data_IF_509189391940
#
_entry.id   IF_509189391940
#
_cell.length_a   1.000
_cell.length_b   1.000
_cell.length_c   1.000
_cell.angle_alpha   90.00
_cell.angle_beta   90.00
_cell.angle_gamma   90.00
#
_symmetry.space_group_name_H-M   'P 1'
#
loop_
_entity.id
_entity.type
_entity.pdbx_description
1 polymer ?
#
# COMPACT_ATOMS: atom_id res chain seq x y z
N UNK A 1 10.89 21.00 -3.50
CA UNK A 1 9.40 20.68 -4.11
C UNK A 1 8.66 19.58 -3.43
N UNK A 2 9.26 18.24 -3.51
CA UNK A 2 8.30 16.84 -3.01
C UNK A 2 8.41 16.92 -1.80
N UNK A 3 9.49 16.79 -1.00
CA UNK A 3 9.87 17.11 0.33
C UNK A 3 8.79 18.38 0.61
N UNK A 4 8.07 19.61 0.52
CA UNK A 4 7.22 20.55 0.40
C UNK A 4 5.59 20.20 0.74
N UNK A 5 5.02 18.61 -0.12
CA UNK A 5 4.26 18.38 0.14
C UNK A 5 4.06 17.53 1.29
N UNK A 6 4.94 17.11 1.82
CA UNK A 6 5.01 16.64 3.30
C UNK A 6 4.11 17.44 4.72
N UNK A 7 3.08 16.87 5.40
CA UNK A 7 2.86 17.54 6.70
C UNK A 7 3.92 17.71 7.44
N UNK A 8 4.45 18.50 8.03
CA UNK A 8 5.56 18.44 8.74
C UNK A 8 5.93 19.35 9.90
N UNK A 9 5.27 20.91 9.53
CA UNK A 9 5.37 21.70 10.78
C UNK A 9 4.59 23.01 10.91
N UNK A 10 2.85 22.53 10.60
CA UNK A 10 2.20 23.85 10.26
C UNK A 10 1.43 23.94 11.43
N UNK A 11 1.07 23.08 12.69
CA UNK A 11 0.37 22.78 14.17
C UNK A 11 0.53 22.07 14.73
N UNK A 12 1.04 21.64 15.83
CA UNK A 12 0.66 20.41 16.99
C UNK A 12 1.67 19.36 16.46
N UNK A 13 2.45 19.83 15.74
CA UNK A 13 3.60 19.13 15.71
C UNK A 13 3.33 17.23 15.17
N UNK A 14 4.21 16.24 15.50
CA UNK A 14 3.77 15.07 15.60
C UNK A 14 2.71 14.75 16.13
N UNK A 15 2.24 15.12 16.93
CA UNK A 15 0.14 15.22 17.73
C UNK A 15 -0.65 15.28 16.86
N UNK A 16 -0.70 16.07 15.73
CA UNK A 16 -1.13 16.49 14.74
C UNK A 16 -1.75 14.88 13.70
N UNK A 17 -2.37 14.25 14.06
CA UNK A 17 -3.09 13.04 13.44
C UNK A 17 -2.47 13.24 11.75
N UNK A 18 -2.42 14.42 10.97
CA UNK A 18 -2.30 14.44 9.39
C UNK A 18 -0.63 14.39 9.52
N UNK A 19 0.50 14.95 10.36
CA UNK A 19 1.65 14.81 10.46
C UNK A 19 2.48 13.26 9.45
N UNK A 20 3.54 13.81 9.04
CA UNK A 20 4.46 13.16 8.17
C UNK A 20 3.66 12.29 7.15
N UNK A 21 2.35 12.64 6.72
CA UNK A 21 1.76 12.52 5.52
C UNK A 21 2.17 13.21 4.35
N UNK A 22 1.64 12.67 2.80
CA UNK A 22 1.46 14.02 1.71
C UNK A 22 0.18 13.35 0.95
N UNK A 23 -0.49 14.60 0.28
CA UNK A 23 -1.08 14.40 -0.06
C UNK A 23 -1.17 15.75 -1.48
N UNK A 24 -2.38 15.91 -2.17
CA UNK A 24 -2.55 16.84 -3.65
C UNK A 24 -3.79 17.58 -3.49
N UNK A 25 -4.10 18.93 -4.08
CA UNK A 25 -4.59 19.52 -4.59
C UNK A 25 -5.08 20.82 -3.26
N UNK A 26 -6.30 21.43 -3.95
CA UNK A 26 -6.61 22.25 -2.73
C UNK A 26 -7.35 21.97 -1.17
N UNK A 27 -7.84 21.04 -1.19
CA UNK A 27 -7.71 20.59 0.46
C UNK A 27 -6.87 19.77 1.09
N UNK A 28 -5.35 19.72 0.13
CA UNK A 28 -4.46 18.70 0.97
C UNK A 28 -4.19 18.29 1.79
N UNK A 29 -5.34 17.18 2.29
CA UNK A 29 -5.01 16.29 3.05
C UNK A 29 -4.52 15.33 2.71
N UNK A 30 -3.47 14.63 3.84
CA UNK A 30 -2.92 13.56 3.45
C UNK A 30 -3.42 12.18 3.36
N UNK A 31 -2.84 11.15 2.73
CA UNK A 31 -3.53 9.62 2.80
C UNK A 31 -2.23 9.24 2.43
N UNK A 32 -2.56 7.92 2.32
CA UNK A 32 -1.60 6.51 2.55
C UNK A 32 -1.65 6.17 1.18
N UNK A 33 -1.92 6.58 -0.19
CA UNK A 33 -1.75 6.15 -1.57
C UNK A 33 -0.85 7.13 -1.87
N UNK A 34 -0.83 8.47 -1.79
CA UNK A 34 0.30 9.28 -2.07
C UNK A 34 1.58 9.35 -1.07
N UNK A 35 1.60 9.05 0.46
CA UNK A 35 2.29 9.31 0.63
C UNK A 35 3.09 7.76 0.35
N UNK A 36 2.40 6.88 -0.04
CA UNK A 36 3.14 5.59 -0.51
C UNK A 36 4.22 6.25 -2.04
N UNK A 37 3.62 6.92 -2.53
CA UNK A 37 4.71 7.54 -3.76
C UNK A 37 5.56 8.60 -3.00
N UNK A 38 5.28 9.39 -2.44
CA UNK A 38 6.35 10.11 -1.60
C UNK A 38 7.83 8.95 -1.35
N UNK A 39 7.17 7.95 -0.78
CA UNK A 39 8.18 6.91 -0.65
C UNK A 39 8.97 6.33 -1.11
N UNK A 40 8.04 6.30 -2.39
CA UNK A 40 8.80 5.61 -3.43
C UNK A 40 9.46 6.51 -4.42
N UNK A 41 9.17 7.91 -3.95
CA UNK A 41 10.19 8.96 -5.11
C UNK A 41 11.74 9.18 -4.26
N UNK A 42 11.42 9.22 -2.73
CA UNK A 42 12.27 9.34 -1.85
C UNK A 42 13.56 8.26 -1.74
N UNK A 43 12.89 6.91 -2.01
CA UNK A 43 13.72 5.59 -2.33
C UNK A 43 14.51 5.44 -3.80
N UNK A 44 13.99 6.45 -4.52
CA UNK A 44 14.25 6.22 -6.31
C UNK A 44 15.42 7.16 -6.17
N UNK A 45 15.19 8.32 -4.90
CA UNK A 45 16.69 9.55 -5.37
C UNK A 45 17.55 8.91 -4.37
N UNK A 46 17.91 7.35 -3.89
CA UNK A 46 19.03 7.12 -3.10
C UNK A 46 18.96 7.53 -1.71
N UNK A 47 17.59 7.43 -1.32
CA UNK A 47 17.17 8.10 0.29
C UNK A 47 17.24 7.12 1.15
N UNK A 48 17.58 6.49 2.34
CA UNK A 48 17.89 5.56 3.04
C UNK A 48 16.81 5.36 4.30
N UNK A 49 16.85 4.67 4.85
CA UNK A 49 15.64 4.42 5.78
C UNK A 49 15.80 5.63 6.75
N UNK A 50 16.56 5.79 7.29
CA UNK A 50 17.36 7.16 8.21
C UNK A 50 16.99 8.83 8.09
N UNK A 51 16.46 8.94 6.23
CA UNK A 51 16.09 10.10 5.75
C UNK A 51 15.09 10.74 6.45
N UNK A 52 14.98 12.09 7.08
CA UNK A 52 14.31 12.69 8.19
C UNK A 52 12.45 12.62 7.68
N UNK A 53 12.48 12.41 6.09
CA UNK A 53 11.05 12.55 5.49
C UNK A 53 10.60 11.46 5.09
N UNK A 54 11.39 9.98 4.92
CA UNK A 54 11.26 8.70 5.26
C UNK A 54 10.70 8.61 6.74
N UNK A 55 11.16 8.75 7.85
CA UNK A 55 10.93 8.98 9.55
C UNK A 55 9.33 9.78 9.52
N UNK A 56 9.61 11.05 8.98
CA UNK A 56 8.00 10.92 9.06
C UNK A 56 6.59 10.73 8.80
N UNK A 57 7.41 9.99 7.47
CA UNK A 57 6.25 9.34 6.69
C UNK A 57 5.95 8.45 7.51
N UNK A 58 6.66 7.77 7.90
CA UNK A 58 6.47 6.49 9.32
C UNK A 58 5.36 6.39 9.87
N UNK A 59 6.17 7.80 10.66
CA UNK A 59 4.72 8.38 11.52
C UNK A 59 2.52 7.96 10.73
N UNK A 60 2.78 8.72 9.66
CA UNK A 60 1.75 8.78 8.92
C UNK A 60 0.80 7.55 8.99
N UNK A 61 2.25 6.97 8.21
CA UNK A 61 2.06 5.36 7.70
C UNK A 61 1.03 4.25 8.78
N UNK A 62 2.15 4.45 10.22
CA UNK A 62 1.63 3.64 10.93
C UNK A 62 0.13 4.17 11.56
N UNK A 63 0.12 5.51 11.32
CA UNK A 63 -1.20 5.89 12.25
C UNK A 63 -2.47 5.21 10.83
N UNK A 64 -2.04 5.20 9.78
CA UNK A 64 -2.80 4.18 8.58
C UNK A 64 -3.86 3.16 9.22
N UNK A 65 -2.88 2.24 10.03
CA UNK A 65 -2.46 0.87 10.07
C UNK A 65 -4.28 0.42 11.50
N UNK A 66 -4.72 -0.38 10.76
CA UNK A 66 -5.51 -1.04 11.82
C UNK A 66 -4.77 -1.80 13.37
N UNK A 67 -4.19 -0.74 13.71
CA UNK A 67 -2.77 -1.71 15.06
C UNK A 67 -3.26 -0.90 16.27
N UNK A 68 -3.47 -0.98 17.34
CA UNK A 68 -2.98 0.18 18.37
C UNK A 68 -2.27 -0.44 18.68
N UNK A 69 -1.33 0.93 19.43
CA UNK A 69 -0.04 0.51 19.55
C UNK A 69 0.63 2.05 19.85
N UNK A 70 1.76 2.45 20.26
CA UNK A 70 2.68 3.55 20.75
C UNK A 70 2.90 4.51 19.72
N UNK A 71 2.64 3.68 17.99
CA UNK A 71 3.33 4.21 17.08
C UNK A 71 1.65 5.06 16.26
N UNK A 72 0.42 4.24 16.53
CA UNK A 72 -0.99 4.38 16.35
C UNK A 72 -1.72 4.63 17.20
N UNK A 73 -2.08 5.64 18.19
CA UNK A 73 -3.36 5.96 18.93
C UNK A 73 -4.40 6.77 18.67
N UNK A 74 -4.57 6.84 17.60
CA UNK A 74 -5.91 7.51 16.78
C UNK A 74 -7.59 6.82 17.22
N UNK A 75 -8.54 7.34 16.82
CA UNK A 75 -9.16 6.61 17.36
C UNK A 75 -10.32 5.35 16.68
N UNK A 76 -9.40 5.16 15.63
CA UNK A 76 -9.69 4.38 14.66
C UNK A 76 -8.85 2.96 14.87
N UNK A 77 -7.51 2.90 15.16
CA UNK A 77 -6.81 1.81 15.21
C UNK A 77 -7.74 0.09 16.07
N UNK A 78 -8.23 0.69 17.06
CA UNK A 78 -8.59 0.35 18.01
C UNK A 78 -10.45 -0.70 17.70
N UNK A 79 -10.92 0.30 16.39
CA UNK A 79 -12.66 -0.04 16.10
C UNK A 79 -12.33 -1.29 14.76
N UNK A 80 -11.18 -1.43 14.23
CA UNK A 80 -11.03 -2.82 13.58
C UNK A 80 -9.57 -3.59 13.44
N UNK A 81 -9.40 -3.96 14.53
CA UNK A 81 -7.98 -4.55 14.55
C UNK A 81 -7.35 -5.18 14.01
N UNK A 82 -8.00 -5.70 12.60
CA UNK A 82 -7.36 -6.65 12.04
C UNK A 82 -6.06 -6.60 11.50
N UNK A 83 -4.73 -5.61 11.81
CA UNK A 83 -3.42 -5.07 11.19
C UNK A 83 -3.96 -4.83 9.68
N UNK A 84 -4.49 -4.90 9.23
CA UNK A 84 -4.78 -4.09 7.93
C UNK A 84 -4.42 -2.33 7.83
N UNK A 85 -4.72 -1.67 6.80
CA UNK A 85 -4.50 -0.66 6.46
C UNK A 85 -5.30 0.06 6.07
N UNK A 86 -6.17 1.26 5.86
CA UNK A 86 -7.02 2.23 5.34
C UNK A 86 -6.15 3.45 4.54
N UNK A 87 -7.35 3.96 4.12
CA UNK A 87 -6.98 5.50 3.27
C UNK A 87 -6.40 6.71 4.26
N UNK A 88 -6.97 6.71 5.01
CA UNK A 88 -6.74 8.43 5.91
C UNK A 88 -7.17 8.28 7.26
N UNK A 89 -6.51 8.32 8.35
CA UNK A 89 -7.21 9.23 9.44
C UNK A 89 -7.16 10.14 9.67
N UNK A 90 -7.09 11.10 8.68
CA UNK A 90 -6.80 12.22 8.82
C UNK A 90 -8.24 13.00 8.60
N UNK A 91 -8.62 14.57 9.10
CA UNK A 91 -10.29 15.00 8.88
C UNK A 91 -11.33 13.77 9.14
N UNK A 92 -11.71 13.26 10.33
CA UNK A 92 -12.02 12.33 10.63
C UNK A 92 -12.31 10.87 10.20
N UNK A 93 -10.75 10.74 9.66
CA UNK A 93 -10.95 9.43 8.99
C UNK A 93 -11.76 8.99 7.68
N UNK A 94 -11.34 8.18 7.31
CA UNK A 94 -11.64 7.42 5.50
C UNK A 94 -11.14 6.21 5.08
N UNK A 95 -12.06 5.24 4.72
CA UNK A 95 -11.29 4.61 3.79
C UNK A 95 -12.35 3.73 2.61
N UNK A 96 -11.96 3.71 1.58
CA UNK A 96 -12.49 3.63 0.52
C UNK A 96 -13.77 2.02 0.49
N UNK A 97 -13.11 1.01 1.50
CA UNK A 97 -13.62 -0.12 1.78
C UNK A 97 -14.97 0.20 2.87
N UNK A 98 -15.11 1.26 3.34
CA UNK A 98 -16.11 1.68 3.98
C UNK A 98 -15.64 1.53 5.35
N UNK A 99 -16.94 1.16 6.60
CA UNK A 99 -16.87 1.47 8.06
C UNK A 99 -17.14 0.28 8.48
N UNK A 100 -16.89 0.24 9.65
CA UNK A 100 -17.81 -0.92 10.79
C UNK A 100 -18.90 -0.47 11.32
N UNK A 101 -19.78 -0.98 11.84
CA UNK A 101 -20.92 -0.56 12.94
C UNK A 101 -20.19 0.07 13.94
N UNK A 102 -19.22 0.40 14.45
CA UNK A 102 -18.68 0.48 15.79
C UNK A 102 -17.86 1.93 15.15
N UNK A 103 -17.88 2.24 14.03
CA UNK A 103 -17.34 3.68 12.64
C UNK A 103 -16.17 3.25 12.57
N UNK A 104 -15.28 1.58 13.06
CA UNK A 104 -13.96 1.16 12.52
C UNK A 104 -13.79 1.77 11.04
N UNK A 105 -12.66 2.14 9.90
CA UNK A 105 -12.09 2.16 9.07
C UNK A 105 -11.69 1.11 8.13
N UNK A 106 -12.52 0.40 7.71
CA UNK A 106 -11.82 -1.06 7.20
C UNK A 106 -10.55 -0.87 6.24
N UNK A 107 -10.17 -2.47 6.46
CA UNK A 107 -8.33 -1.65 6.00
C UNK A 107 -9.41 -3.08 4.45
N UNK A 108 -8.21 -1.99 3.28
CA UNK A 108 -8.24 -3.25 1.87
C UNK A 108 -7.23 -3.08 1.20
N UNK A 109 -6.64 -4.34 0.34
CA UNK A 109 -5.68 -4.53 -0.32
C UNK A 109 -4.61 -4.25 -0.55
N UNK A 110 -5.02 -2.52 -1.49
CA UNK A 110 -3.94 -1.73 -2.04
C UNK A 110 -3.10 -0.90 -0.77
N UNK A 111 -4.25 -0.52 0.19
CA UNK A 111 -3.73 0.41 1.54
C UNK A 111 -2.54 -0.88 2.19
N UNK A 112 -3.59 -1.50 2.79
CA UNK A 112 -2.37 -2.68 3.02
C UNK A 112 -0.94 -3.00 2.70
N UNK A 113 -0.45 -3.46 1.31
CA UNK A 113 0.47 -3.68 0.28
C UNK A 113 1.23 -2.31 0.54
N UNK A 114 0.73 -0.95 0.32
CA UNK A 114 1.20 0.09 0.08
C UNK A 114 1.65 0.38 1.79
N UNK A 115 1.11 0.41 2.66
CA UNK A 115 1.29 0.36 3.98
C UNK A 115 2.96 -0.67 4.41
N UNK A 116 2.70 -1.90 4.05
CA UNK A 116 3.85 -3.20 4.18
C UNK A 116 5.01 -2.06 3.50
N UNK A 117 4.59 -2.02 2.18
CA UNK A 117 5.79 -1.72 2.00
C UNK A 117 6.57 -0.06 2.00
N UNK A 118 5.96 0.47 2.42
CA UNK A 118 6.01 2.14 3.04
C UNK A 118 7.12 2.02 4.51
N UNK A 119 6.57 0.87 5.44
CA UNK A 119 7.33 0.59 6.60
C UNK A 119 8.12 -0.06 6.28
N UNK A 120 8.86 -1.36 4.99
CA UNK A 120 10.26 -1.73 4.73
C UNK A 120 11.27 -0.45 4.60
N UNK A 121 11.16 0.42 3.72
CA UNK A 121 11.07 1.10 3.09
C UNK A 121 12.34 2.72 4.08
N UNK A 122 11.04 2.02 5.13
CA UNK A 122 11.57 3.07 6.03
C UNK A 122 12.45 2.07 7.14
N UNK A 123 12.67 1.25 6.91
CA UNK A 123 13.92 0.45 7.63
C UNK A 123 13.20 -0.62 8.47
N UNK A 124 11.68 -0.74 8.97
CA UNK A 124 11.87 -1.71 9.20
C UNK A 124 11.90 -3.67 8.69
N UNK A 125 11.81 -4.33 9.72
CA UNK A 125 11.69 -5.55 9.46
C UNK A 125 10.42 -6.33 10.08
N UNK A 126 10.86 -7.80 9.55
CA UNK A 126 9.86 -8.86 9.67
C UNK A 126 9.57 -9.10 11.59
N UNK A 127 10.70 -8.50 12.50
CA UNK A 127 10.41 -8.83 13.62
C UNK A 127 9.30 -7.41 14.63
N UNK A 128 9.03 -6.32 13.90
CA UNK A 128 8.54 -4.88 13.92
C UNK A 128 6.72 -5.72 14.12
N UNK A 129 6.19 -5.39 14.75
CA UNK A 129 4.59 -5.97 15.52
C UNK A 129 4.06 -4.95 14.21
N UNK A 130 4.16 -3.85 13.51
CA UNK A 130 3.51 -3.30 12.36
C UNK A 130 3.55 -4.34 11.24
N UNK A 131 4.55 -4.92 10.90
CA UNK A 131 5.40 -5.43 9.81
C UNK A 131 4.21 -7.05 10.13
N UNK A 132 4.78 -7.27 10.76
CA UNK A 132 3.92 -9.39 11.35
C UNK A 132 2.20 -8.76 10.97
N UNK A 133 1.69 -7.83 11.74
CA UNK A 133 0.43 -7.53 11.77
C UNK A 133 -0.43 -7.11 10.08
N UNK A 134 0.77 -6.40 9.18
CA UNK A 134 0.39 -6.21 7.72
C UNK A 134 0.56 -7.58 7.02
N UNK A 135 1.68 -8.01 7.26
CA UNK A 135 1.96 -9.57 6.83
C UNK A 135 0.88 -10.31 6.88
N UNK A 136 0.50 -10.62 8.13
CA UNK A 136 -0.91 -11.84 8.72
C UNK A 136 -1.86 -11.38 8.17
N UNK A 137 -2.27 -10.05 8.12
CA UNK A 137 -3.43 -9.69 6.98
C UNK A 137 -2.97 -9.98 5.50
N UNK A 138 -2.67 -10.07 5.10
CA UNK A 138 -1.50 -10.37 4.01
C UNK A 138 -2.35 -11.70 3.71
N UNK A 139 -1.59 -12.83 4.42
CA UNK A 139 -2.13 -14.12 4.90
C UNK A 139 -3.10 -14.60 3.80
N UNK A 140 -4.05 -13.61 5.00
CA UNK A 140 -5.42 -14.59 5.22
C UNK A 140 -6.24 -13.24 4.21
N UNK A 141 -5.51 -12.71 3.18
CA UNK A 141 -6.39 -11.89 2.37
C UNK A 141 -5.87 -11.96 1.16
N UNK A 142 -4.69 -13.36 1.09
CA UNK A 142 -4.32 -13.43 -0.64
C UNK A 142 -5.28 -13.66 -1.51
N UNK A 143 -5.32 -12.98 -2.52
CA UNK A 143 -6.37 -13.00 -3.90
C UNK A 143 -5.19 -12.62 -4.78
N UNK A 144 -5.73 -12.89 -6.32
CA UNK A 144 -5.74 -12.36 -7.21
C UNK A 144 -7.26 -11.87 -7.99
N UNK A 145 -8.01 -12.51 -7.45
CA UNK A 145 -9.44 -12.55 -7.98
C UNK A 145 -10.47 -11.26 -7.48
N UNK A 146 -10.05 -9.99 -6.60
CA UNK A 146 -10.13 -8.85 -6.30
C UNK A 146 -9.34 -8.27 -5.65
N UNK A 147 -9.29 -6.73 -5.49
CA UNK A 147 -8.50 -5.90 -3.98
C UNK A 147 -9.37 -6.53 -3.20
N UNK A 148 -9.00 -7.00 -2.13
CA UNK A 148 -9.89 -7.60 -0.71
C UNK A 148 -10.56 -6.12 -0.01
N UNK A 149 -11.42 -6.44 -0.10
CA UNK A 149 -12.15 -5.11 0.77
C UNK A 149 -13.03 -4.35 -0.52
N UNK A 150 -12.44 -4.36 -1.48
CA UNK A 150 -13.44 -3.19 -2.70
C UNK A 150 -13.51 -3.96 -3.77
N UNK A 151 -13.19 -5.18 -3.80
CA UNK A 151 -14.16 -6.11 -4.75
C UNK A 151 -13.22 -5.47 -6.37
N UNK A 152 -13.67 -5.42 -7.48
CA UNK A 152 -13.28 -5.42 -8.74
C UNK A 152 -12.82 -3.31 -8.56
N UNK A 153 -13.15 -3.16 -7.94
CA UNK A 153 -12.94 -1.23 -7.78
C UNK A 153 -11.09 -1.43 -7.28
N UNK A 154 -10.76 -1.00 -8.39
CA UNK A 154 -9.22 -0.16 -8.07
C UNK A 154 -8.02 -1.70 -7.98
N UNK A 155 -8.61 -2.64 -8.91
CA UNK A 155 -8.02 -4.24 -8.55
C UNK A 155 -6.89 -3.83 -9.86
N UNK A 156 -6.54 -2.93 -10.62
CA UNK A 156 -5.16 -2.57 -11.27
C UNK A 156 -4.27 -2.03 -11.17
N UNK A 157 -4.58 -1.15 -10.15
CA UNK A 157 -4.13 -0.66 -9.36
C UNK A 157 -3.93 -1.22 -7.83
N UNK A 158 -4.41 -2.05 -7.27
CA UNK A 158 -4.32 -3.56 -6.43
C UNK A 158 -3.12 -4.34 -7.09
N UNK A 159 -3.16 -5.07 -8.38
CA UNK A 159 -1.59 -5.74 -8.84
C UNK A 159 -0.65 -4.52 -9.07
N UNK A 160 -0.54 -3.73 -9.28
CA UNK A 160 0.67 -3.07 -9.37
C UNK A 160 1.39 -2.75 -7.68
N UNK A 161 0.21 -2.40 -6.79
CA UNK A 161 0.82 -2.05 -5.51
C UNK A 161 0.95 -3.61 -4.88
N UNK A 162 0.54 -4.86 -5.05
CA UNK A 162 0.54 -5.58 -4.98
C UNK A 162 2.49 -6.31 -5.21
N UNK A 163 2.47 -5.96 -6.54
CA UNK A 163 3.57 -6.63 -7.29
C UNK A 163 5.18 -6.04 -6.58
N UNK A 164 4.50 -4.73 -6.41
CA UNK A 164 5.66 -3.99 -6.06
C UNK A 164 6.06 -3.83 -4.55
N UNK A 165 5.05 -4.11 -4.20
CA UNK A 165 5.20 -4.24 -2.39
C UNK A 165 5.76 -5.70 -2.20
N UNK A 166 5.25 -6.85 -2.44
CA UNK A 166 6.24 -8.58 -2.62
C UNK A 166 7.35 -8.29 -3.05
N UNK A 167 7.76 -7.32 -4.15
CA UNK A 167 9.42 -7.28 -4.59
C UNK A 167 9.76 -6.34 -3.80
N UNK A 168 9.14 -5.67 -2.83
CA UNK A 168 10.23 -4.46 -2.47
C UNK A 168 10.51 -5.39 -1.05
N UNK A 169 9.77 -6.41 -0.35
CA UNK A 169 9.86 -7.10 0.76
C UNK A 169 10.82 -8.50 0.69
N UNK A 170 11.28 -8.93 -0.91
CA UNK A 170 12.47 -9.64 -1.45
C UNK A 170 11.64 -11.21 -0.97
N UNK A 171 10.64 -10.90 -0.79
CA UNK A 171 9.52 -12.77 -0.93
C UNK A 171 9.24 -13.63 -2.50
N UNK A 172 10.40 -14.29 -2.31
CA UNK A 172 10.48 -15.29 -3.45
C UNK A 172 8.65 -16.35 -3.08
N UNK A 173 8.18 -16.53 -2.07
CA UNK A 173 6.70 -17.41 -2.65
C UNK A 173 6.25 -16.26 -0.64
N UNK A 174 4.90 -16.48 -0.63
CA UNK A 174 4.15 -16.31 0.31
C UNK A 174 3.16 -17.24 0.63
N UNK A 175 3.28 -17.46 1.99
CA UNK A 175 2.23 -18.56 2.76
C UNK A 175 1.06 -17.83 2.93
N UNK A 176 -0.17 -18.41 2.11
CA UNK A 176 -1.43 -17.97 2.90
C UNK A 176 -1.97 -18.57 4.27
N UNK A 177 -2.78 -18.09 4.76
CA UNK A 177 -4.00 -18.66 6.05
C UNK A 177 -3.71 -20.07 5.80
N UNK A 178 -4.44 -20.89 4.98
CA UNK A 178 -4.51 -22.23 4.92
C UNK A 178 -3.05 -23.20 4.80
N UNK A 179 -2.15 -22.33 4.66
CA UNK A 179 -1.05 -22.71 4.84
C UNK A 179 -0.26 -23.34 3.49
N UNK A 180 -1.00 -22.60 2.32
CA UNK A 180 -0.41 -22.70 0.76
C UNK A 180 0.37 -21.55 0.01
N UNK A 181 1.57 -22.67 -0.24
CA UNK A 181 2.26 -21.65 -0.95
C UNK A 181 2.50 -21.12 -1.75
N UNK A 182 2.51 -19.92 -2.30
CA UNK A 182 2.30 -19.02 -3.64
C UNK A 182 3.37 -18.33 -4.19
N UNK A 183 3.81 -18.95 -5.57
CA UNK A 183 4.77 -18.31 -6.37
C UNK A 183 4.03 -17.45 -6.82
N UNK A 184 3.76 -16.27 -6.32
CA UNK A 184 3.14 -14.85 -6.31
C UNK A 184 3.33 -14.31 -8.20
N UNK A 185 4.93 -14.17 -8.42
CA UNK A 185 4.83 -13.44 -9.23
C UNK A 185 4.66 -14.59 -10.52
N UNK A 186 4.36 -15.97 -10.97
CA UNK A 186 4.15 -16.33 -11.66
C UNK A 186 2.52 -16.28 -11.81
N UNK A 187 1.94 -16.72 -10.04
CA UNK A 187 0.57 -16.59 -10.39
C UNK A 187 -0.03 -15.03 -10.91
N UNK A 188 0.51 -14.13 -10.37
CA UNK A 188 0.10 -13.04 -10.95
C UNK A 188 0.34 -12.48 -12.45
N UNK A 189 1.43 -13.31 -13.20
CA UNK A 189 2.13 -12.97 -13.99
C UNK A 189 0.79 -14.11 -15.28
N UNK A 190 0.29 -15.29 -14.45
CA UNK A 190 -0.68 -15.75 -15.44
C UNK A 190 -2.04 -14.96 -15.17
N UNK A 191 -2.18 -14.61 -14.07
CA UNK A 191 -3.63 -13.87 -13.94
C UNK A 191 -3.60 -12.59 -14.85
N UNK A 192 -2.96 -12.37 -15.16
CA UNK A 192 -2.48 -10.66 -15.99
C UNK A 192 -2.89 -11.27 -17.83
N UNK A 193 -1.78 -12.04 -17.82
CA UNK A 193 -1.95 -12.79 -19.40
C UNK A 193 -3.58 -13.03 -19.73
N UNK A 194 -4.04 -13.99 -18.85
CA UNK A 194 -5.56 -14.08 -18.94
C UNK A 194 -6.19 -13.52 -19.05
N UNK A 195 -6.05 -11.93 -18.28
CA UNK A 195 -7.01 -11.19 -18.65
C UNK A 195 -6.53 -9.93 -19.74
N UNK A 196 -5.36 -10.17 -20.40
CA UNK A 196 -5.22 -9.52 -21.88
C UNK A 196 -6.51 -9.20 -22.51
N UNK A 197 -6.69 -8.45 -23.25
CA UNK A 197 -7.49 -8.57 -24.23
C UNK A 197 -6.87 -8.46 -25.70
N UNK A 198 -7.58 -8.35 -26.57
CA UNK A 198 -6.63 -9.04 -27.96
C UNK A 198 -6.00 -7.95 -28.28
N UNK A 199 -6.38 -6.89 -28.39
CA UNK A 199 -5.31 -5.80 -28.61
C UNK A 199 -4.32 -5.53 -27.81
N UNK A 200 -3.95 -6.41 -27.05
CA UNK A 200 -2.90 -6.49 -25.73
C UNK A 200 -3.20 -5.48 -24.59
N UNK A 201 -4.42 -4.77 -24.13
CA UNK A 201 -4.26 -3.63 -23.55
C UNK A 201 -4.98 -4.68 -22.43
N UNK A 202 -5.16 -3.97 -20.96
CA UNK A 202 -6.32 -4.59 -19.80
C UNK A 202 -7.41 -3.25 -19.36
N UNK A 203 -8.47 -3.43 -19.40
CA UNK A 203 -9.79 -2.42 -18.69
C UNK A 203 -10.18 -3.03 -17.58
N UNK A 204 -10.72 -2.28 -16.49
CA UNK A 204 -11.66 -2.78 -15.63
C UNK A 204 -13.37 -2.30 -15.99
N UNK A 205 -14.28 -3.03 -15.89
CA UNK A 205 -15.78 -2.94 -15.98
C UNK A 205 -16.03 -1.73 -14.83
N UNK A 206 -15.18 -2.55 -13.58
CA UNK A 206 -15.71 -1.33 -12.82
C UNK A 206 -15.08 0.47 -13.13
N UNK A 207 -14.90 0.91 -13.66
CA UNK A 207 -14.23 2.49 -14.27
C UNK A 207 -13.90 3.52 -12.87
N UNK A 208 -14.03 3.33 -11.63
CA UNK A 208 -13.67 3.97 -10.63
C UNK A 208 -12.63 3.74 -10.78
N UNK A 209 -11.96 4.84 -10.02
CA UNK A 209 -10.12 5.82 -10.60
C UNK A 209 -9.38 5.50 -11.75
N UNK A 210 -10.76 6.00 -12.91
CA UNK A 210 -10.17 5.63 -14.30
C UNK A 210 -9.53 4.02 -14.50
N UNK A 211 -9.79 3.22 -13.76
CA UNK A 211 -10.16 1.67 -14.52
C UNK A 211 -10.74 1.43 -15.94
N UNK A 212 -11.14 1.99 -16.37
CA UNK A 212 -12.10 2.45 -17.33
C UNK A 212 -11.23 2.52 -18.53
N UNK A 213 -10.52 3.41 -18.34
CA UNK A 213 -9.16 3.60 -19.24
C UNK A 213 -7.84 2.86 -19.61
N UNK A 214 -7.76 2.06 -20.67
CA UNK A 214 -6.80 1.31 -21.33
C UNK A 214 -5.31 1.61 -21.03
N UNK A 215 -5.27 3.05 -21.23
CA UNK A 215 -4.02 3.64 -21.16
C UNK A 215 -2.85 3.29 -19.56
N UNK A 216 -4.43 3.80 -18.89
CA UNK A 216 -3.72 3.85 -17.52
C UNK A 216 -3.76 2.34 -16.88
N UNK A 217 -4.53 2.06 -17.18
CA UNK A 217 -4.73 0.24 -16.69
C UNK A 217 -3.62 -0.64 -17.44
N UNK A 218 -3.63 -0.64 -18.36
CA UNK A 218 -2.18 -1.42 -19.57
C UNK A 218 -0.77 -0.62 -18.82
N UNK A 219 -0.64 0.89 -18.08
CA UNK A 219 0.28 1.12 -17.48
C UNK A 219 0.63 0.34 -16.44
N UNK A 220 -0.33 0.20 -15.26
CA UNK A 220 -0.12 -0.54 -14.30
C UNK A 220 -0.04 -2.06 -14.12
N UNK A 221 -0.22 -2.64 -14.73
CA UNK A 221 0.07 -3.62 -15.87
C UNK A 221 1.58 -3.99 -16.29
N UNK A 222 2.01 -3.63 -16.78
CA UNK A 222 3.06 -3.50 -17.79
C UNK A 222 4.03 -3.47 -16.33
N UNK A 223 4.04 -2.37 -15.51
CA UNK A 223 4.47 -2.10 -13.80
C UNK A 223 4.93 -3.14 -12.92
N UNK A 224 3.37 -4.19 -12.69
CA UNK A 224 3.19 -4.67 -12.04
C UNK A 224 4.33 -5.88 -12.79
N UNK A 225 4.14 -6.42 -13.96
CA UNK A 225 5.17 -7.67 -14.61
C UNK A 225 6.42 -7.30 -14.81
N UNK A 226 7.14 -5.85 -14.91
CA UNK A 226 8.28 -5.55 -14.48
C UNK A 226 9.07 -5.98 -12.78
N UNK A 227 7.74 -5.85 -12.24
CA UNK A 227 8.23 -6.70 -10.46
C UNK A 227 8.18 -8.41 -10.47
N UNK A 228 7.18 -8.75 -11.56
CA UNK A 228 7.28 -9.94 -11.69
C UNK A 228 8.58 -10.40 -12.14
N UNK A 229 9.44 -10.10 -12.39
CA UNK A 229 10.61 -10.23 -12.96
C UNK A 229 11.53 -11.50 -11.99
N UNK A 230 12.21 -12.36 -12.56
CA UNK A 230 13.40 -12.71 -11.68
C UNK A 230 14.01 -11.90 -11.05
N UNK A 231 14.47 -11.69 -9.74
CA UNK A 231 15.27 -10.63 -9.34
C UNK A 231 16.35 -10.69 -10.05
N UNK A 232 16.62 -9.51 -9.90
CA UNK A 232 18.03 -9.39 -10.73
C UNK A 232 19.11 -9.99 -9.80
N UNK A 233 19.76 -11.15 -10.26
CA UNK A 233 21.16 -11.53 -9.59
C UNK A 233 22.12 -10.59 -9.26
N UNK A 234 22.79 -10.62 -8.15
CA UNK A 234 23.42 -8.69 -7.52
C UNK A 234 24.32 -9.34 -8.74
N UNK A 235 24.70 -8.09 -8.74
CA UNK A 235 25.73 -7.41 -9.87
C UNK A 235 27.14 -7.91 -9.17
N UNK A 236 27.44 -8.88 -9.22
CA UNK A 236 29.13 -8.90 -8.39
C UNK A 236 29.78 -7.63 -8.58
N UNK A 237 29.64 -7.63 -6.52
CA UNK A 237 30.77 -6.58 -6.32
C UNK A 237 32.35 -7.24 -6.62
#
# INVERSE_FOLDING_TARGET
>A
FIKGLQWDDEVDGEANVSFGGAGYGSHQRPDLSNTSFLLDTLKSLGRGPDDPAIQKALVFVSRCQNLESKYNTTEFANKNPDGGFYYTPAAGGNSQAGTTDDGGLRSYGSMTYAGLKSMIYAGLDESDPRVEAATNWIRENYTLADNPGMGAAGLYYYYHTFAKALDAIGADQLRDADGVEHDWRRELTQKLADLQQQDGSWTNDTTRWLEGDGNLVTAYVLLALDHCRAPKSPAGR
#
